data_IF_318276990316
#
_entry.id   IF_318276990316
#
_cell.length_a   1.000
_cell.length_b   1.000
_cell.length_c   1.000
_cell.angle_alpha   90.00
_cell.angle_beta   90.00
_cell.angle_gamma   90.00
#
_symmetry.space_group_name_H-M   'P 1'
#
loop_
_entity.id
_entity.type
_entity.pdbx_description
1 polymer ?
#
# COMPACT_ATOMS: atom_id res chain seq x y z
N UNK A 1 11.58 12.90 -20.38
CA UNK A 1 10.43 12.84 -20.18
C UNK A 1 10.42 12.62 -18.77
N UNK A 2 9.35 13.53 -17.85
CA UNK A 2 9.45 13.73 -16.68
C UNK A 2 8.62 12.51 -16.07
N UNK A 3 9.10 12.13 -15.06
CA UNK A 3 8.54 10.97 -14.08
C UNK A 3 7.27 11.31 -13.77
N UNK A 4 6.39 10.05 -14.01
CA UNK A 4 4.82 10.22 -13.86
C UNK A 4 4.86 10.06 -12.66
N UNK A 5 3.95 10.55 -11.41
CA UNK A 5 3.75 10.37 -10.47
C UNK A 5 3.02 9.00 -10.03
N UNK A 6 3.77 8.88 -8.56
CA UNK A 6 3.23 7.35 -8.37
C UNK A 6 1.38 7.29 -8.23
N UNK A 7 0.93 8.48 -7.30
CA UNK A 7 -0.38 8.41 -7.81
C UNK A 7 -0.96 9.89 -7.95
N UNK A 8 -2.07 9.99 -7.95
CA UNK A 8 -2.66 11.46 -7.21
C UNK A 8 -3.80 11.67 -6.99
N UNK A 9 -4.14 12.31 -5.88
CA UNK A 9 -5.54 12.92 -5.29
C UNK A 9 -6.42 13.35 -6.45
N UNK A 10 -7.89 12.98 -6.68
CA UNK A 10 -8.93 13.92 -7.02
C UNK A 10 -9.65 13.62 -5.83
N UNK A 11 -10.84 14.80 -6.00
CA UNK A 11 -12.02 14.92 -5.23
C UNK A 11 -12.97 13.92 -5.83
N UNK A 12 -13.70 12.81 -5.29
CA UNK A 12 -14.87 12.40 -5.40
C UNK A 12 -16.03 12.69 -4.09
N UNK A 13 -16.60 12.86 -4.88
CA UNK A 13 -18.15 13.27 -4.09
C UNK A 13 -18.45 13.55 -2.45
N UNK A 14 -18.00 12.49 -1.82
CA UNK A 14 -17.87 12.48 -0.40
C UNK A 14 -16.19 11.86 0.13
N UNK A 15 -15.50 11.60 -0.85
CA UNK A 15 -14.22 10.70 -0.40
C UNK A 15 -12.80 11.09 -1.48
N UNK A 16 -12.10 10.52 -1.17
CA UNK A 16 -11.00 10.62 -1.36
C UNK A 16 -10.52 10.02 -2.68
N UNK A 17 -10.50 10.38 -4.18
CA UNK A 17 -10.28 9.48 -5.43
C UNK A 17 -8.17 9.20 -5.44
N UNK A 18 -8.14 8.41 -5.89
CA UNK A 18 -6.64 8.03 -6.12
C UNK A 18 -6.08 7.36 -7.45
N UNK A 19 -6.05 8.34 -8.39
CA UNK A 19 -5.61 7.53 -9.63
C UNK A 19 -3.59 6.82 -9.44
N UNK A 20 -3.72 5.61 -9.38
CA UNK A 20 -2.44 4.91 -8.99
C UNK A 20 -1.62 4.60 -10.85
N UNK A 21 -0.83 4.47 -10.77
CA UNK A 21 0.07 4.31 -12.05
C UNK A 21 1.59 3.76 -11.78
N UNK A 22 1.68 2.45 -12.72
CA UNK A 22 2.89 1.82 -12.55
C UNK A 22 3.62 1.15 -13.85
N UNK A 23 4.68 1.41 -14.28
CA UNK A 23 5.23 0.44 -15.46
C UNK A 23 4.41 -0.50 -16.05
N UNK A 24 4.38 -1.42 -14.70
CA UNK A 24 3.87 -2.94 -14.73
C UNK A 24 2.82 -2.72 -13.89
N UNK A 25 2.03 -3.81 -13.98
CA UNK A 25 1.05 -4.43 -12.68
C UNK A 25 1.83 -4.31 -11.21
N UNK A 26 2.59 -5.40 -10.99
CA UNK A 26 3.69 -5.64 -10.01
C UNK A 26 4.05 -3.98 -9.54
N UNK A 27 4.50 -2.81 -10.37
CA UNK A 27 4.73 -1.61 -9.47
C UNK A 27 3.38 -0.75 -9.55
N UNK A 28 2.41 -0.94 -9.98
CA UNK A 28 0.86 -0.70 -9.99
C UNK A 28 0.51 -1.31 -8.73
N UNK A 29 0.39 -1.88 -7.91
CA UNK A 29 0.12 -2.62 -6.77
C UNK A 29 1.51 -2.50 -5.76
N UNK A 30 2.22 -1.70 -5.77
CA UNK A 30 3.42 -1.64 -5.10
C UNK A 30 2.80 0.20 -4.59
N UNK A 31 2.84 0.70 -6.11
CA UNK A 31 2.61 2.34 -5.84
C UNK A 31 1.00 2.18 -5.39
N UNK A 32 -0.26 1.57 -5.29
CA UNK A 32 -1.23 1.80 -4.35
C UNK A 32 -0.69 1.56 -3.06
N UNK A 33 -0.22 0.68 -1.88
CA UNK A 33 0.56 0.15 -1.39
C UNK A 33 1.06 1.36 -0.45
N UNK A 34 1.90 2.36 -1.06
CA UNK A 34 2.45 3.52 -1.20
C UNK A 34 1.46 4.61 -0.84
N UNK A 35 0.62 4.92 -1.76
CA UNK A 35 -0.56 5.37 -1.91
C UNK A 35 -1.25 5.15 -0.61
N UNK A 36 -1.93 4.18 0.09
CA UNK A 36 -2.52 4.16 1.17
C UNK A 36 -1.40 4.37 2.60
N UNK A 37 -0.42 4.15 2.50
CA UNK A 37 0.17 4.53 3.78
C UNK A 37 1.15 6.01 3.83
N UNK A 38 1.20 6.39 2.49
CA UNK A 38 1.65 8.15 2.13
C UNK A 38 0.72 9.11 2.79
N UNK A 39 -0.70 8.67 2.84
CA UNK A 39 -2.00 9.08 3.13
C UNK A 39 -2.56 8.97 4.98
N UNK A 40 -1.36 8.24 5.28
CA UNK A 40 -1.49 7.42 6.87
C UNK A 40 -1.01 8.40 7.82
N UNK A 41 0.54 8.66 7.00
CA UNK A 41 1.76 8.52 7.77
C UNK A 41 2.48 9.61 6.65
N UNK A 42 3.91 10.54 7.71
CA UNK A 42 4.96 10.46 6.96
C UNK A 42 6.17 9.55 6.93
N UNK A 43 5.67 8.65 5.40
CA UNK A 43 6.48 7.88 5.70
C UNK A 43 7.98 7.88 5.81
N UNK A 44 8.93 8.92 5.66
CA UNK A 44 9.91 9.11 6.21
C UNK A 44 10.48 8.64 7.34
N UNK A 45 9.50 9.05 8.69
CA UNK A 45 9.59 8.64 9.99
C UNK A 45 9.60 7.27 10.34
N UNK A 46 8.89 6.27 9.23
CA UNK A 46 8.85 4.65 9.35
C UNK A 46 10.05 4.23 8.66
N UNK A 47 10.50 3.72 9.84
CA UNK A 47 11.76 2.69 9.77
C UNK A 47 11.54 1.33 9.09
N UNK A 48 12.42 0.60 8.43
CA UNK A 48 12.48 -1.17 8.15
C UNK A 48 13.07 -1.40 8.96
N UNK A 49 12.41 -2.29 9.82
CA UNK A 49 12.92 -3.25 11.03
C UNK A 49 12.37 -4.20 10.88
N UNK A 50 10.91 -4.35 10.31
CA UNK A 50 10.59 -5.85 10.33
C UNK A 50 10.08 -6.30 8.31
N UNK A 51 10.18 -7.31 8.22
CA UNK A 51 9.25 -7.51 6.79
C UNK A 51 8.50 -8.59 6.99
N UNK A 52 7.28 -8.47 6.73
CA UNK A 52 5.66 -9.30 6.54
C UNK A 52 5.86 -9.85 5.21
N UNK A 53 5.75 -11.06 4.72
CA UNK A 53 5.14 -11.49 3.40
C UNK A 53 3.32 -11.20 3.42
N UNK A 54 3.22 -10.70 2.84
CA UNK A 54 1.31 -10.70 2.55
C UNK A 54 1.28 -11.48 1.18
N UNK A 55 -0.03 -12.55 1.40
CA UNK A 55 -0.41 -13.32 -0.04
C UNK A 55 -1.83 -13.41 0.25
N UNK A 56 -3.02 -12.90 -1.02
CA UNK A 56 -3.56 -12.62 -1.18
C UNK A 56 -4.28 -13.30 -2.55
N UNK A 57 -5.45 -13.42 -2.52
CA UNK A 57 -6.62 -13.81 -3.31
C UNK A 57 -7.86 -13.22 -4.07
N UNK A 58 -8.65 -13.38 -4.81
CA UNK A 58 -9.30 -12.73 -5.22
C UNK A 58 -9.92 -13.39 -6.22
N UNK A 59 -11.44 -13.43 -6.40
CA UNK A 59 -12.20 -13.37 -7.58
C UNK A 59 -11.95 -13.63 -8.86
N UNK A 60 -11.47 -12.46 -9.36
CA UNK A 60 -11.10 -11.47 -10.47
C UNK A 60 -9.71 -10.60 -9.66
N UNK A 61 -9.80 -9.63 -10.74
CA UNK A 61 -8.04 -8.54 -10.78
C UNK A 61 -8.92 -7.58 -9.66
N UNK A 62 -10.16 -7.03 -10.19
CA UNK A 62 -10.85 -5.98 -9.37
C UNK A 62 -11.14 -6.46 -7.96
N UNK A 63 -11.22 -7.72 -7.78
CA UNK A 63 -11.17 -8.50 -6.39
C UNK A 63 -10.41 -8.55 -5.72
N UNK A 64 -8.86 -9.05 -6.26
CA UNK A 64 -7.43 -8.93 -5.38
C UNK A 64 -7.44 -7.55 -5.35
N UNK A 65 -7.75 -6.53 -6.07
CA UNK A 65 -6.58 -5.38 -5.77
C UNK A 65 -7.61 -4.88 -4.07
N UNK A 66 -8.68 -4.89 -4.13
CA UNK A 66 -9.57 -4.85 -3.11
C UNK A 66 -9.48 -5.32 -1.74
N UNK A 67 -9.40 -6.79 -2.02
CA UNK A 67 -8.59 -7.74 -0.88
C UNK A 67 -7.14 -7.58 -0.88
N UNK A 68 -6.72 -6.42 -1.40
CA UNK A 68 -4.86 -6.49 -1.36
C UNK A 68 -4.77 -5.48 -0.26
N UNK A 69 -5.87 -4.11 -0.78
CA UNK A 69 -5.93 -2.62 -0.01
C UNK A 69 -6.52 -3.25 1.51
N UNK A 70 -7.53 -4.30 1.48
CA UNK A 70 -8.24 -4.56 2.76
C UNK A 70 -6.86 -5.29 3.95
N UNK A 71 -6.30 -5.87 3.40
CA UNK A 71 -5.06 -6.17 4.08
C UNK A 71 -3.77 -5.49 4.32
N UNK A 72 -3.52 -4.95 3.34
CA UNK A 72 -2.93 -3.74 3.94
C UNK A 72 -3.63 -2.32 5.04
N UNK A 73 -4.24 -2.26 5.01
CA UNK A 73 -5.72 -1.36 5.98
C UNK A 73 -5.58 -2.30 7.08
N UNK A 74 -5.73 -3.49 6.89
CA UNK A 74 -5.74 -4.83 8.37
C UNK A 74 -4.35 -4.79 9.39
N UNK A 75 -3.50 -4.72 8.33
CA UNK A 75 -1.63 -4.39 9.08
C UNK A 75 -1.79 -3.17 9.72
N UNK A 76 -1.97 -2.02 9.72
CA UNK A 76 -2.31 -1.08 10.08
C UNK A 76 -3.34 -0.97 11.15
N UNK A 77 -4.35 -0.91 11.17
CA UNK A 77 -5.52 -1.17 11.81
C UNK A 77 -5.88 -1.67 13.00
N UNK A 78 -5.40 -3.61 12.82
CA UNK A 78 -5.08 -4.25 13.40
C UNK A 78 -4.34 -4.64 13.97
N UNK A 79 -3.23 -4.65 13.29
CA UNK A 79 -1.83 -4.67 13.99
C UNK A 79 -0.96 -3.43 14.42
N UNK A 80 -1.52 -2.39 14.17
CA UNK A 80 -1.01 -1.29 14.45
C UNK A 80 0.83 -1.13 13.61
N UNK A 81 0.66 -1.75 12.49
CA UNK A 81 2.43 -1.50 11.45
C UNK A 81 2.14 -0.86 10.45
N UNK A 82 3.24 0.03 10.35
CA UNK A 82 3.35 1.11 9.67
C UNK A 82 4.14 0.76 8.35
N UNK A 83 3.99 0.64 7.37
CA UNK A 83 4.63 0.16 6.27
C UNK A 83 5.26 1.00 5.13
N UNK A 84 6.50 1.04 4.23
CA UNK A 84 6.84 1.80 4.32
C UNK A 84 7.55 1.51 2.46
N UNK A 85 8.27 0.54 2.70
CA UNK A 85 8.69 -0.03 1.42
C UNK A 85 7.92 -1.81 0.74
N UNK A 86 6.94 -1.59 -0.38
CA UNK A 86 6.09 -2.71 -0.76
C UNK A 86 6.35 -2.60 -2.33
N UNK A 87 6.72 -4.63 -1.80
CA UNK A 87 7.42 -5.35 -2.92
C UNK A 87 6.34 -6.34 -3.35
N UNK A 88 5.62 -6.49 -4.59
CA UNK A 88 4.73 -7.67 -5.40
C UNK A 88 5.79 -8.15 -6.15
N UNK A 89 5.94 -9.33 -5.56
CA UNK A 89 6.99 -10.48 -6.39
C UNK A 89 6.42 -11.32 -7.05
N UNK A 90 4.96 -11.43 -6.88
CA UNK A 90 4.10 -12.40 -7.59
C UNK A 90 2.59 -11.90 -8.06
N UNK A 91 2.01 -11.96 -9.03
CA UNK A 91 1.14 -11.51 -9.52
C UNK A 91 0.33 -12.08 -11.05
N UNK A 92 -0.87 -12.26 -10.31
CA UNK A 92 -1.86 -12.80 -11.46
C UNK A 92 -3.18 -12.57 -11.38
N UNK A 93 -3.78 -12.83 -12.05
CA UNK A 93 -5.29 -11.97 -12.23
C UNK A 93 -6.02 -12.39 -10.61
N UNK A 94 -5.70 -13.33 -10.00
CA UNK A 94 -6.26 -13.89 -8.70
C UNK A 94 -5.63 -13.81 -7.68
N UNK A 95 -4.56 -13.90 -7.85
CA UNK A 95 -3.09 -14.41 -6.76
C UNK A 95 -2.26 -13.00 -6.64
N UNK A 96 -1.99 -12.75 -5.51
CA UNK A 96 -0.25 -12.03 -5.18
C UNK A 96 0.07 -12.46 -4.13
N UNK A 97 1.32 -12.04 -4.08
CA UNK A 97 2.64 -12.46 -3.26
C UNK A 97 3.16 -11.24 -2.76
N UNK A 98 3.00 -10.92 -1.97
CA UNK A 98 4.26 -9.65 -1.59
C UNK A 98 5.06 -9.45 -0.27
N UNK A 99 5.98 -8.32 -0.04
CA UNK A 99 7.14 -8.16 0.59
C UNK A 99 6.40 -6.82 1.28
N UNK A 100 5.76 -6.72 2.77
CA UNK A 100 5.58 -4.66 2.98
C UNK A 100 6.87 -5.29 4.32
N UNK A 101 7.50 -3.85 4.14
CA UNK A 101 8.61 -3.45 5.43
C UNK A 101 8.11 -2.35 5.92
N UNK A 102 8.40 -2.49 7.42
CA UNK A 102 8.25 -1.32 8.27
C UNK A 102 8.21 -1.34 9.82
N UNK A 103 7.68 -0.84 10.43
CA UNK A 103 7.41 -1.20 11.79
C UNK A 103 6.25 -0.90 12.79
N UNK A 104 6.24 -1.51 13.76
CA UNK A 104 5.16 -1.07 14.66
C UNK A 104 4.84 0.25 14.87
N UNK A 105 3.80 0.87 15.03
CA UNK A 105 3.57 2.71 15.76
C UNK A 105 3.74 2.45 16.62
N UNK A 106 4.28 4.02 16.81
CA UNK A 106 4.97 4.56 18.10
C UNK A 106 4.55 5.92 17.82
N UNK A 107 3.58 6.15 19.07
CA UNK A 107 2.99 7.74 19.11
C UNK A 107 3.69 8.69 19.48
N UNK A 108 5.27 8.70 20.30
CA UNK A 108 5.98 9.33 20.02
C UNK A 108 6.92 9.88 18.69
N UNK A 109 6.92 8.96 17.84
CA UNK A 109 7.73 8.86 16.66
C UNK A 109 6.97 9.86 15.64
N UNK A 110 5.75 8.77 15.27
CA UNK A 110 4.60 8.70 14.32
C UNK A 110 3.16 9.61 14.49
N UNK A 111 3.61 10.92 13.49
CA UNK A 111 2.00 11.56 13.76
C UNK A 111 1.23 11.23 12.51
N UNK A 112 -0.16 10.47 12.69
CA UNK A 112 -1.07 9.82 12.21
C UNK A 112 -1.79 11.40 11.11
N UNK A 113 -2.10 11.23 10.12
CA UNK A 113 -2.45 12.57 9.45
C UNK A 113 -4.16 12.07 8.84
#
# INVERSE_FOLDING_TARGET
MNPKPRYKIFNHTADLGLEISGKDEKELFSNAAFAVFDLIVDLQDVNIKETRRLVVKGADREDLFVNYLRELLYMWNGEGMLLKDFSVLEIDSRHLVGEMKGEPFDPARHTIK
#
